data_IF_235752916978
#
_entry.id   IF_235752916978
#
_cell.length_a   1.000
_cell.length_b   1.000
_cell.length_c   1.000
_cell.angle_alpha   90.00
_cell.angle_beta   90.00
_cell.angle_gamma   90.00
#
_symmetry.space_group_name_H-M   'P 1'
#
loop_
_entity.id
_entity.type
_entity.pdbx_description
1 polymer ?
#
# COMPACT_ATOMS: atom_id res chain seq x y z
N UNK A 1 15.72 -51.56 -39.46
CA UNK A 1 16.12 -50.40 -39.73
C UNK A 1 14.48 -49.30 -39.99
N UNK A 2 13.80 -49.56 -40.06
CA UNK A 2 12.47 -48.95 -40.62
C UNK A 2 11.60 -48.57 -39.45
N UNK A 3 12.18 -49.24 -38.08
CA UNK A 3 11.17 -48.40 -37.12
C UNK A 3 11.84 -46.76 -36.53
N UNK A 4 13.06 -46.83 -37.02
CA UNK A 4 13.91 -45.78 -35.81
C UNK A 4 13.43 -44.37 -37.58
N UNK A 5 13.18 -44.64 -37.96
CA UNK A 5 12.90 -43.31 -39.11
C UNK A 5 11.26 -42.84 -38.65
N UNK A 6 10.57 -43.80 -38.25
CA UNK A 6 9.21 -43.86 -37.46
C UNK A 6 9.02 -42.98 -36.24
N UNK A 7 9.85 -43.50 -35.11
CA UNK A 7 10.09 -42.85 -34.29
C UNK A 7 11.30 -41.27 -34.56
N UNK A 8 11.95 -41.45 -34.97
CA UNK A 8 12.44 -39.79 -35.61
C UNK A 8 11.19 -39.17 -35.89
N UNK A 9 10.21 -39.51 -36.87
CA UNK A 9 9.05 -38.87 -37.30
C UNK A 9 8.04 -37.94 -36.42
N UNK A 10 7.53 -39.17 -35.78
CA UNK A 10 6.75 -38.53 -34.02
C UNK A 10 7.54 -37.56 -33.47
N UNK A 11 9.23 -37.89 -32.89
CA UNK A 11 9.73 -36.95 -32.36
C UNK A 11 9.61 -35.34 -32.65
N UNK A 12 9.99 -35.20 -33.88
CA UNK A 12 9.95 -34.59 -34.93
C UNK A 12 8.25 -33.69 -35.06
N UNK A 13 7.39 -34.49 -34.83
CA UNK A 13 5.93 -33.40 -34.60
C UNK A 13 5.66 -32.92 -33.65
N UNK A 14 6.02 -33.80 -32.37
CA UNK A 14 5.71 -33.59 -31.00
C UNK A 14 6.71 -31.90 -31.02
N UNK A 15 7.46 -31.87 -31.08
CA UNK A 15 8.82 -30.62 -31.04
C UNK A 15 7.49 -29.55 -31.94
N UNK A 16 7.74 -29.79 -33.04
CA UNK A 16 6.80 -28.80 -34.28
C UNK A 16 5.40 -28.37 -33.44
N UNK A 17 4.86 -29.52 -32.70
CA UNK A 17 3.55 -28.82 -32.41
C UNK A 17 3.84 -28.31 -31.08
N UNK A 18 4.89 -28.21 -30.32
CA UNK A 18 5.29 -27.70 -28.98
C UNK A 18 5.82 -25.95 -29.25
N UNK A 19 6.08 -25.80 -30.38
CA UNK A 19 6.60 -24.41 -30.77
C UNK A 19 5.15 -23.47 -31.50
N UNK A 20 4.71 -23.97 -31.38
CA UNK A 20 3.09 -23.26 -31.38
C UNK A 20 2.32 -22.72 -30.21
N UNK A 21 2.72 -23.44 -29.16
CA UNK A 21 2.12 -23.06 -27.49
C UNK A 21 3.37 -21.75 -27.34
N UNK A 22 3.63 -20.75 -28.52
CA UNK A 22 3.91 -19.67 -27.93
C UNK A 22 2.80 -19.07 -26.90
N UNK A 23 3.17 -18.46 -26.09
CA UNK A 23 2.15 -18.16 -24.99
C UNK A 23 2.27 -16.65 -25.67
N UNK A 24 0.65 -16.60 -25.73
CA UNK A 24 -0.37 -15.60 -26.26
C UNK A 24 0.79 -14.38 -25.81
N UNK A 25 1.39 -13.63 -25.59
CA UNK A 25 1.89 -12.47 -25.13
C UNK A 25 0.43 -11.48 -24.89
N UNK A 26 -0.52 -11.81 -23.87
CA UNK A 26 -1.59 -10.55 -24.13
C UNK A 26 -1.13 -9.02 -23.69
N UNK A 27 -0.55 -8.43 -24.67
CA UNK A 27 -0.41 -7.21 -24.97
C UNK A 27 -1.68 -6.70 -25.01
N UNK A 28 -2.41 -6.97 -23.80
CA UNK A 28 -3.94 -6.14 -23.75
C UNK A 28 -3.91 -4.61 -23.44
N UNK A 29 -4.13 -3.46 -24.29
CA UNK A 29 -3.88 -2.45 -24.40
C UNK A 29 -4.21 -2.21 -22.60
N UNK A 30 -3.44 -1.97 -22.05
CA UNK A 30 -3.80 -1.33 -20.87
C UNK A 30 -4.94 -0.23 -20.76
N UNK A 31 -6.08 -0.28 -20.45
CA UNK A 31 -7.42 0.67 -20.66
C UNK A 31 -6.89 2.02 -19.41
N UNK A 32 -7.03 3.01 -19.88
CA UNK A 32 -7.07 4.31 -19.22
C UNK A 32 -7.62 3.35 -17.48
N UNK A 33 -8.67 2.61 -17.61
CA UNK A 33 -9.44 2.24 -16.25
C UNK A 33 -8.15 1.17 -15.46
N UNK A 34 -7.47 0.76 -16.00
CA UNK A 34 -6.65 -0.39 -15.54
C UNK A 34 -4.86 0.80 -14.75
N UNK A 35 -4.85 1.50 -15.76
CA UNK A 35 -3.64 2.41 -15.68
C UNK A 35 -3.98 3.07 -14.03
N UNK A 36 -5.80 3.64 -14.37
CA UNK A 36 -6.13 4.40 -12.91
C UNK A 36 -5.94 3.43 -11.53
N UNK A 37 -6.53 2.35 -11.86
CA UNK A 37 -6.41 1.43 -10.72
C UNK A 37 -5.18 0.99 -10.24
N UNK A 38 -3.91 0.90 -11.33
CA UNK A 38 -2.40 0.66 -10.95
C UNK A 38 -2.10 2.11 -9.52
N UNK A 39 -2.50 3.10 -10.29
CA UNK A 39 -1.99 4.21 -9.89
C UNK A 39 -2.10 4.81 -8.47
N UNK A 40 -4.36 4.32 -8.17
CA UNK A 40 -4.73 4.43 -6.57
C UNK A 40 -4.37 3.23 -6.34
N UNK A 41 -3.77 2.05 -6.68
CA UNK A 41 -3.22 0.84 -5.47
C UNK A 41 -1.63 1.91 -4.69
N UNK A 42 -1.26 2.51 -5.63
CA UNK A 42 0.12 3.12 -5.66
C UNK A 42 -0.01 3.76 -4.53
N UNK A 43 -0.96 5.28 -4.68
CA UNK A 43 -1.04 6.00 -3.56
C UNK A 43 -1.95 5.10 -2.36
N UNK A 44 -2.45 4.33 -2.41
CA UNK A 44 -2.85 3.48 -1.08
C UNK A 44 -1.72 2.92 -0.54
N UNK A 45 -0.64 2.43 -1.07
CA UNK A 45 0.68 2.10 -0.32
C UNK A 45 1.36 2.78 -0.24
N UNK A 46 1.99 4.07 -0.72
CA UNK A 46 2.47 5.15 -0.16
C UNK A 46 1.91 5.86 0.64
N UNK A 47 0.36 5.80 1.16
CA UNK A 47 -0.29 6.53 2.45
C UNK A 47 0.35 5.91 3.45
N UNK A 48 -0.02 4.22 3.50
CA UNK A 48 0.27 3.42 4.56
C UNK A 48 1.49 3.69 4.70
N UNK A 49 2.57 3.31 4.02
CA UNK A 49 3.89 3.44 4.12
C UNK A 49 4.56 4.81 4.58
N UNK A 50 4.03 6.09 4.39
CA UNK A 50 4.16 7.07 5.19
C UNK A 50 3.27 6.97 6.67
N UNK A 51 2.95 6.71 6.93
CA UNK A 51 2.07 6.81 8.66
C UNK A 51 3.22 5.62 9.24
N UNK A 52 3.20 4.43 8.97
CA UNK A 52 4.41 3.44 9.34
C UNK A 52 5.56 3.87 9.68
N UNK A 53 6.05 4.84 9.05
CA UNK A 53 7.50 5.70 8.62
C UNK A 53 7.84 6.25 9.76
N UNK A 54 6.28 7.01 10.53
CA UNK A 54 6.64 7.75 11.82
C UNK A 54 7.28 7.22 12.70
N UNK A 55 7.90 8.08 13.47
CA UNK A 55 9.27 7.78 14.35
C UNK A 55 7.77 7.09 15.41
N UNK A 56 6.89 7.65 16.04
CA UNK A 56 6.55 7.13 17.63
C UNK A 56 5.67 5.52 16.81
N UNK A 57 5.01 5.55 15.60
CA UNK A 57 4.68 4.47 15.02
C UNK A 57 5.17 3.25 14.71
N UNK A 58 6.50 3.35 14.10
CA UNK A 58 8.16 2.33 14.75
C UNK A 58 8.54 2.23 15.32
N UNK A 59 8.14 2.88 16.92
CA UNK A 59 8.77 2.73 17.62
C UNK A 59 7.71 1.61 18.82
N UNK A 60 6.59 2.08 18.67
CA UNK A 60 5.71 1.29 19.50
C UNK A 60 5.17 0.02 18.61
N UNK A 61 5.71 0.01 17.33
CA UNK A 61 5.60 -1.61 16.28
C UNK A 61 6.87 -2.58 17.07
N UNK A 62 8.05 -1.70 17.29
CA UNK A 62 9.06 -2.41 17.92
C UNK A 62 9.12 -2.83 19.49
N UNK A 63 7.80 -2.03 20.19
CA UNK A 63 7.52 -2.29 21.66
C UNK A 63 6.30 -3.16 21.75
N UNK A 64 6.09 -3.88 20.68
CA UNK A 64 5.05 -5.02 20.10
C UNK A 64 5.69 -5.81 19.81
N UNK A 65 7.35 -5.68 19.38
CA UNK A 65 8.07 -6.68 18.79
C UNK A 65 7.87 -6.98 17.62
N UNK A 66 7.15 -6.30 17.03
CA UNK A 66 7.00 -6.78 15.52
C UNK A 66 8.12 -5.58 15.11
N UNK A 67 9.12 -6.12 13.99
CA UNK A 67 10.06 -5.09 13.05
C UNK A 67 8.64 -4.40 12.24
N UNK A 68 9.58 -3.30 11.86
CA UNK A 68 8.83 -2.21 10.92
C UNK A 68 9.04 -2.46 9.34
N UNK A 69 10.49 -3.27 8.63
CA UNK A 69 10.61 -3.57 8.03
C UNK A 69 9.99 -4.56 7.05
N UNK A 70 9.68 -5.71 8.34
CA UNK A 70 8.01 -6.72 7.93
C UNK A 70 7.35 -6.07 7.62
N UNK A 71 6.94 -5.20 8.35
CA UNK A 71 5.89 -4.83 7.95
C UNK A 71 5.11 -3.97 7.15
N UNK A 72 6.04 -3.48 6.50
CA UNK A 72 6.23 -2.54 4.90
C UNK A 72 6.19 -3.64 4.09
N UNK A 73 6.79 -4.68 4.56
CA UNK A 73 6.61 -5.79 2.92
C UNK A 73 5.76 -6.37 3.14
N UNK A 74 5.12 -6.47 4.25
CA UNK A 74 3.38 -7.04 4.25
C UNK A 74 2.28 -6.02 3.54
N UNK A 75 2.40 -5.04 4.03
CA UNK A 75 1.36 -3.78 3.60
C UNK A 75 1.71 -3.58 1.50
N UNK A 76 2.99 -4.29 1.03
CA UNK A 76 3.08 -4.20 0.08
C UNK A 76 2.44 -5.78 -1.14
N UNK A 77 2.36 -6.75 0.17
CA UNK A 77 1.81 -7.82 -0.43
C UNK A 77 0.25 -8.03 0.02
N UNK A 78 -0.23 -6.86 0.51
CA UNK A 78 -1.89 -7.29 0.48
C UNK A 78 -2.43 -6.81 -0.57
N UNK A 79 -3.48 -7.13 -0.76
CA UNK A 79 -4.54 -7.41 -1.97
C UNK A 79 -5.12 -5.78 -2.04
N UNK A 80 -5.63 -5.28 -3.40
CA UNK A 80 -5.89 -4.14 -3.59
C UNK A 80 -7.33 -3.67 -2.34
N UNK A 81 -8.38 -4.86 -2.42
CA UNK A 81 -9.67 -4.10 -1.12
C UNK A 81 -8.76 -4.57 0.24
N UNK A 82 -7.75 -5.61 0.89
CA UNK A 82 -7.35 -5.07 2.02
C UNK A 82 -6.97 -3.92 2.47
N UNK A 83 -5.83 -3.38 1.18
CA UNK A 83 -5.03 -1.86 1.39
C UNK A 83 -6.05 -0.93 1.35
N UNK A 84 -7.13 -1.11 0.89
CA UNK A 84 -8.15 0.06 0.24
C UNK A 84 -9.44 0.20 2.06
N UNK A 85 -8.91 -1.05 2.88
CA UNK A 85 -9.70 -1.34 3.77
C UNK A 85 -8.73 -0.64 4.93
N UNK A 86 -8.10 -1.11 4.76
CA UNK A 86 -7.06 -0.62 5.55
C UNK A 86 -6.59 1.00 5.49
N UNK A 87 -5.92 1.52 4.63
CA UNK A 87 -6.16 2.86 3.93
C UNK A 87 -7.58 3.98 4.98
N UNK A 88 -8.81 2.98 5.11
CA UNK A 88 -9.73 4.01 5.09
C UNK A 88 -10.13 3.55 6.87
N UNK A 89 -9.80 2.94 7.00
CA UNK A 89 -9.33 2.39 8.82
C UNK A 89 -8.44 3.47 9.28
N UNK A 90 -7.64 3.64 9.08
CA UNK A 90 -6.09 4.46 8.96
C UNK A 90 -6.44 5.85 9.23
N UNK A 91 -7.09 6.12 8.19
CA UNK A 91 -8.26 7.95 8.15
C UNK A 91 -9.14 7.70 9.08
N UNK A 92 -9.62 7.22 9.44
CA UNK A 92 -10.90 7.17 10.42
C UNK A 92 -9.86 7.16 11.98
N UNK A 93 -8.60 6.85 12.28
CA UNK A 93 -7.78 6.92 13.04
C UNK A 93 -7.42 8.74 13.42
N UNK A 94 -7.63 9.01 14.50
CA UNK A 94 -7.19 10.44 14.27
C UNK A 94 -5.45 10.93 13.93
N UNK A 95 -5.02 11.71 13.13
CA UNK A 95 -3.86 11.88 12.16
C UNK A 95 -3.47 12.41 13.67
N UNK A 96 -2.41 12.29 14.38
CA UNK A 96 -1.36 13.13 14.73
C UNK A 96 -1.66 13.11 16.73
N UNK A 97 -2.24 11.86 17.01
CA UNK A 97 -2.31 11.03 18.24
C UNK A 97 -2.63 12.28 19.36
N UNK A 98 -1.59 11.97 20.58
CA UNK A 98 -1.13 12.99 21.15
C UNK A 98 -1.39 15.04 20.72
N UNK A 99 -0.07 14.84 19.85
CA UNK A 99 0.24 16.38 19.21
C UNK A 99 -1.32 16.96 18.26
N UNK A 100 -1.90 16.10 17.68
CA UNK A 100 -2.88 16.28 16.73
C UNK A 100 -4.20 17.06 18.59
N UNK A 101 -4.17 15.97 19.50
CA UNK A 101 -4.92 16.85 21.06
C UNK A 101 -4.55 17.85 21.21
N UNK A 102 -3.12 17.70 21.56
CA UNK A 102 -2.19 18.90 22.31
C UNK A 102 -2.61 20.47 21.08
N UNK A 103 -2.29 19.89 19.57
CA UNK A 103 -2.87 21.07 18.92
C UNK A 103 -4.58 21.36 18.92
N UNK A 104 -5.34 20.76 19.08
CA UNK A 104 -6.78 21.34 19.27
C UNK A 104 -7.30 21.57 20.71
N UNK A 105 -6.44 21.45 21.72
CA UNK A 105 -6.62 22.06 22.86
C UNK A 105 -6.34 23.62 22.79
N UNK A 106 -4.80 23.77 22.10
CA UNK A 106 -4.22 24.96 22.11
C UNK A 106 -5.09 26.13 21.33
N UNK A 107 -5.87 25.31 19.99
CA UNK A 107 -6.56 26.31 19.28
C UNK A 107 -7.90 26.50 19.82
N UNK A 108 -8.47 25.88 20.57
CA UNK A 108 -9.51 25.83 21.29
C UNK A 108 -9.48 27.30 22.44
N UNK A 109 -8.28 26.88 23.11
CA UNK A 109 -7.79 28.31 24.23
C UNK A 109 -7.12 29.23 23.11
N UNK A 110 -6.81 29.35 22.09
CA UNK A 110 -6.71 30.43 21.51
C UNK A 110 -7.94 31.18 21.19
N UNK A 111 -9.24 30.27 20.40
CA UNK A 111 -9.82 30.97 20.11
C UNK A 111 -11.00 31.72 21.44
N UNK A 112 -11.01 30.62 22.21
CA UNK A 112 -11.47 31.04 24.12
C UNK A 112 -10.77 32.74 24.57
N UNK A 113 -9.09 32.92 24.20
CA UNK A 113 -9.47 34.00 24.74
C UNK A 113 -9.22 35.24 23.53
N UNK A 114 -9.43 34.81 22.20
CA UNK A 114 -9.74 35.93 21.62
C UNK A 114 -11.31 36.43 21.03
N UNK A 115 -12.09 35.79 22.04
CA UNK A 115 -13.43 35.90 22.50
C UNK A 115 -13.41 36.71 24.11
N UNK A 116 -12.18 36.41 24.74
CA UNK A 116 -12.37 37.20 25.71
C UNK A 116 -12.51 36.21 27.03
N UNK A 117 -12.95 34.94 27.00
CA UNK A 117 -13.48 33.77 28.08
C UNK A 117 -12.04 33.74 28.80
N UNK A 118 -10.82 34.05 28.75
CA UNK A 118 -9.48 33.19 29.25
C UNK A 118 -9.03 34.68 28.85
N UNK A 119 -7.57 34.56 30.18
CA UNK A 119 -6.46 35.65 29.83
C UNK A 119 -5.79 34.95 30.40
N UNK A 120 -5.48 34.10 29.62
CA UNK A 120 -4.11 33.37 29.58
C UNK A 120 -2.44 33.00 28.79
N UNK A 121 -2.67 34.17 27.99
CA UNK A 121 -1.75 33.97 26.91
C UNK A 121 -1.54 36.28 27.69
N UNK A 122 -2.24 36.75 28.09
CA UNK A 122 -1.46 38.04 28.15
C UNK A 122 -0.55 38.27 29.54
N UNK A 123 -0.12 37.24 30.18
CA UNK A 123 0.84 38.06 30.90
C UNK A 123 1.59 38.02 30.67
N UNK A 124 2.22 38.98 30.38
CA UNK A 124 4.01 39.37 30.11
C UNK A 124 3.77 40.86 30.75
#
# INVERSE_FOLDING_TARGET
MKNRSILALFLSITVFCAGFSSAVAQAGMVSTQDAMAMEMRQQHISRVQTMLARSEVSQAMVQLGVDPAQARLRVAALSNEELAQLSEQMDSLPAGGILALIGAVFVVLLILEIIGVTNIFNKA
#
